data_IF_005900655436
#
_entry.id   IF_005900655436
#
_cell.length_a   1.000
_cell.length_b   1.000
_cell.length_c   1.000
_cell.angle_alpha   90.00
_cell.angle_beta   90.00
_cell.angle_gamma   90.00
#
_symmetry.space_group_name_H-M   'P 1'
#
loop_
_entity.id
_entity.type
_entity.pdbx_description
1 polymer ?
#
# COMPACT_ATOMS: atom_id res chain seq x y z
N UNK A 1 -18.18 -11.46 0.25
CA UNK A 1 -19.30 -11.86 0.82
C UNK A 1 -18.89 -13.29 1.87
N UNK A 2 -18.74 -13.67 2.93
CA UNK A 2 -18.47 -14.74 3.71
C UNK A 2 -19.61 -15.77 3.77
N UNK A 3 -19.58 -16.59 3.80
CA UNK A 3 -20.20 -17.69 4.28
C UNK A 3 -19.57 -18.75 4.79
N UNK A 4 -20.75 -18.44 6.19
CA UNK A 4 -20.00 -19.31 7.60
C UNK A 4 -20.38 -21.20 7.27
N UNK A 5 -19.25 -21.70 7.61
CA UNK A 5 -19.44 -22.99 7.87
C UNK A 5 -20.02 -23.73 8.93
N UNK A 6 -20.29 -22.52 10.30
CA UNK A 6 -21.29 -23.14 11.36
C UNK A 6 -19.68 -23.16 12.53
N UNK A 7 -19.04 -23.25 12.28
CA UNK A 7 -17.35 -23.24 13.06
C UNK A 7 -16.83 -21.84 13.62
N UNK A 8 -16.78 -21.62 14.66
CA UNK A 8 -15.53 -20.73 15.42
C UNK A 8 -14.21 -20.97 14.58
N UNK A 9 -14.22 -19.81 14.21
CA UNK A 9 -12.84 -19.19 13.29
C UNK A 9 -12.30 -17.85 13.50
N UNK A 10 -10.81 -17.62 13.10
CA UNK A 10 -10.95 -16.55 12.87
C UNK A 10 -11.22 -16.34 10.72
N UNK A 11 -11.33 -15.20 10.86
CA UNK A 11 -12.11 -15.29 8.87
C UNK A 11 -10.66 -14.08 8.67
N UNK A 12 -9.70 -14.23 7.54
CA UNK A 12 -8.80 -13.54 6.91
C UNK A 12 -8.78 -13.50 5.78
N UNK A 13 -9.20 -12.43 5.42
CA UNK A 13 -9.08 -12.86 3.17
C UNK A 13 -8.00 -12.85 2.94
N UNK A 14 -8.18 -14.05 1.77
CA UNK A 14 -6.77 -13.68 1.22
C UNK A 14 -6.67 -12.93 -0.04
N UNK A 15 -5.71 -13.02 -0.97
CA UNK A 15 -5.61 -12.09 -2.48
C UNK A 15 -6.55 -11.08 -2.42
N UNK A 16 -6.80 -10.29 -1.18
CA UNK A 16 -7.74 -9.01 -1.75
C UNK A 16 -6.98 -8.17 -0.26
N UNK A 17 -7.11 -6.99 -0.79
CA UNK A 17 -7.18 -5.80 0.65
C UNK A 17 -8.21 -4.53 -0.10
N UNK A 18 -8.74 -3.82 0.92
CA UNK A 18 -9.15 -2.69 0.92
C UNK A 18 -8.44 -1.52 1.72
N UNK A 19 -8.30 -0.32 1.13
CA UNK A 19 -8.45 0.97 1.83
C UNK A 19 -9.67 1.65 2.40
N UNK A 20 -10.00 1.44 3.38
CA UNK A 20 -11.45 1.97 4.19
C UNK A 20 -11.32 2.72 5.35
N UNK A 21 -12.27 3.28 5.56
CA UNK A 21 -12.15 4.33 7.04
C UNK A 21 -13.57 3.50 8.02
N UNK A 22 -14.35 2.78 7.46
CA UNK A 22 -15.47 2.50 7.84
C UNK A 22 -16.08 1.17 7.62
N UNK A 23 -16.27 0.05 8.65
CA UNK A 23 -16.55 -1.20 8.21
C UNK A 23 -18.11 -1.22 8.54
N UNK A 24 -19.09 -1.82 7.13
CA UNK A 24 -20.65 -2.08 7.71
C UNK A 24 -20.81 -4.14 8.06
N UNK A 25 -20.97 -3.96 8.99
CA UNK A 25 -21.55 -5.76 9.00
C UNK A 25 -22.86 -6.07 9.15
N UNK A 26 -22.94 -6.39 8.09
CA UNK A 26 -24.79 -7.03 8.08
C UNK A 26 -24.83 -8.61 8.09
N UNK A 27 -25.84 -9.24 9.03
CA UNK A 27 -25.72 -10.71 8.62
C UNK A 27 -25.68 -11.55 9.95
N UNK A 28 -24.95 -10.66 11.28
CA UNK A 28 -24.91 -11.24 11.95
C UNK A 28 -25.41 -10.50 13.03
N UNK A 29 -25.50 -10.77 14.48
CA UNK A 29 -25.93 -10.57 15.36
C UNK A 29 -24.60 -10.76 16.87
N UNK A 30 -24.73 -9.70 17.81
CA UNK A 30 -23.87 -10.11 18.90
C UNK A 30 -22.47 -9.30 18.53
N UNK A 31 -22.12 -8.36 17.56
CA UNK A 31 -20.70 -8.53 17.19
C UNK A 31 -20.28 -7.15 17.96
N UNK A 32 -18.57 -6.80 18.44
CA UNK A 32 -18.31 -6.16 19.22
C UNK A 32 -17.12 -5.91 18.40
N UNK A 33 -16.90 -4.21 18.36
CA UNK A 33 -15.25 -4.04 17.75
C UNK A 33 -14.26 -4.73 18.03
N UNK A 34 -14.12 -5.55 18.89
CA UNK A 34 -12.89 -6.29 19.26
C UNK A 34 -12.96 -7.73 18.73
N UNK A 35 -14.24 -8.18 17.87
CA UNK A 35 -14.24 -9.27 17.13
C UNK A 35 -13.73 -8.99 15.69
N UNK A 36 -13.04 -7.98 15.93
CA UNK A 36 -12.45 -6.97 14.66
C UNK A 36 -11.11 -6.19 14.67
N UNK A 37 -10.46 -6.75 13.75
CA UNK A 37 -8.63 -6.37 13.79
C UNK A 37 -8.19 -5.99 12.44
N UNK A 38 -8.03 -4.76 12.80
CA UNK A 38 -7.60 -4.10 10.94
C UNK A 38 -5.71 -4.86 11.12
N UNK A 39 -5.41 -5.20 9.90
CA UNK A 39 -4.04 -5.53 9.29
C UNK A 39 -3.76 -4.49 8.13
N UNK A 40 -2.66 -4.16 8.35
CA UNK A 40 -2.31 -3.47 7.57
C UNK A 40 -1.12 -3.92 7.04
N UNK A 41 -1.31 -3.79 5.34
CA UNK A 41 -0.63 -4.71 4.14
C UNK A 41 0.62 -3.97 3.51
N UNK A 42 1.57 -4.19 3.41
CA UNK A 42 2.46 -3.19 2.69
C UNK A 42 3.42 -4.59 2.57
N UNK A 43 4.66 -4.34 1.56
CA UNK A 43 5.88 -4.86 1.47
C UNK A 43 6.58 -4.58 2.67
N UNK A 44 7.50 -5.05 2.44
CA UNK A 44 8.67 -5.63 4.23
C UNK A 44 9.52 -4.20 3.20
N UNK A 45 9.66 -3.75 4.14
CA UNK A 45 10.91 -2.59 4.30
C UNK A 45 11.07 -1.89 5.88
N UNK A 46 12.69 -1.67 5.82
CA UNK A 46 13.10 -1.23 7.18
C UNK A 46 13.06 0.43 6.90
N UNK A 47 12.27 0.91 8.11
CA UNK A 47 12.41 2.73 8.55
C UNK A 47 13.83 2.89 8.95
N UNK A 48 14.61 3.58 7.90
CA UNK A 48 15.37 4.53 7.87
C UNK A 48 15.74 5.63 8.39
N UNK A 49 14.78 6.41 7.95
CA UNK A 49 14.82 7.81 8.15
C UNK A 49 13.70 7.80 9.22
N UNK A 50 13.76 9.17 10.04
CA UNK A 50 12.57 9.96 10.86
C UNK A 50 12.94 11.32 11.20
N UNK A 51 11.96 12.35 10.92
CA UNK A 51 11.92 13.59 11.46
C UNK A 51 11.22 13.75 12.38
N UNK A 52 11.59 14.50 13.44
CA UNK A 52 10.62 14.88 14.63
C UNK A 52 11.00 16.48 14.81
N UNK A 53 9.98 17.25 14.98
CA UNK A 53 10.46 18.94 14.83
C UNK A 53 9.13 19.29 16.42
N UNK A 54 9.72 20.54 16.75
CA UNK A 54 9.18 21.22 17.63
C UNK A 54 7.53 22.15 17.15
N UNK A 55 6.84 21.54 16.27
CA UNK A 55 5.78 21.58 15.65
C UNK A 55 4.83 20.16 15.20
N UNK A 56 3.54 20.53 16.05
CA UNK A 56 2.74 18.93 16.20
C UNK A 56 2.08 18.76 14.47
N UNK A 57 1.87 19.85 14.01
CA UNK A 57 1.35 19.36 12.66
C UNK A 57 2.24 19.11 11.50
N UNK A 58 3.92 19.07 11.21
CA UNK A 58 4.59 19.17 10.81
C UNK A 58 5.35 17.28 11.24
N UNK A 59 5.19 17.03 12.20
CA UNK A 59 5.43 16.15 12.55
C UNK A 59 3.90 15.08 12.44
N UNK A 60 2.72 15.38 12.31
CA UNK A 60 1.66 14.68 11.73
C UNK A 60 1.21 14.67 10.40
N UNK A 61 2.11 15.68 9.40
CA UNK A 61 2.22 15.83 7.93
C UNK A 61 3.42 14.09 7.62
N UNK A 62 4.07 14.34 8.26
CA UNK A 62 5.51 13.51 8.67
C UNK A 62 4.54 11.58 8.30
N UNK A 63 4.30 11.82 9.79
CA UNK A 63 3.36 10.21 9.93
C UNK A 63 2.14 9.85 8.41
N UNK A 64 1.42 10.91 8.26
CA UNK A 64 0.81 10.67 7.12
C UNK A 64 1.34 10.48 5.94
N UNK A 65 2.46 10.80 5.28
CA UNK A 65 3.48 10.66 4.75
C UNK A 65 4.13 9.23 5.02
N UNK A 66 4.10 8.68 5.70
CA UNK A 66 5.15 7.54 6.05
C UNK A 66 3.53 6.70 6.08
N UNK A 67 2.63 6.58 6.62
CA UNK A 67 1.46 5.75 5.93
C UNK A 67 0.98 5.96 4.64
N UNK A 68 0.72 6.72 4.02
CA UNK A 68 0.92 6.97 2.65
C UNK A 68 1.77 5.98 1.78
N UNK A 69 2.73 5.78 2.14
CA UNK A 69 3.70 5.00 2.20
C UNK A 69 3.42 3.75 2.00
N UNK A 70 2.98 2.99 3.12
CA UNK A 70 2.93 1.91 3.33
C UNK A 70 1.47 1.81 2.78
N UNK A 71 0.35 2.21 2.75
CA UNK A 71 -1.15 1.98 2.06
C UNK A 71 -0.81 1.68 0.51
N UNK A 72 0.36 1.90 -0.16
CA UNK A 72 0.68 2.88 -1.39
C UNK A 72 1.80 1.44 -2.11
N UNK A 73 2.58 1.25 -0.92
CA UNK A 73 3.80 0.00 -1.08
C UNK A 73 3.08 -1.27 -1.17
N UNK A 74 2.37 -1.70 -1.93
CA UNK A 74 2.17 -2.89 -1.82
C UNK A 74 2.63 -3.77 -3.33
N UNK A 75 3.92 -4.50 -3.07
CA UNK A 75 4.73 -4.96 -4.65
C UNK A 75 4.93 -4.11 -5.36
N UNK A 76 4.50 -3.07 -5.98
CA UNK A 76 4.35 -1.85 -6.86
C UNK A 76 3.99 -0.53 -5.76
N UNK A 77 4.70 0.64 -6.61
CA UNK A 77 4.32 1.92 -5.90
C UNK A 77 2.84 2.37 -6.22
N UNK A 78 1.26 1.64 -5.86
CA UNK A 78 0.13 2.17 -6.22
C UNK A 78 -0.16 3.72 -5.82
N UNK A 79 -0.92 4.01 -6.92
CA UNK A 79 -1.51 5.53 -6.45
C UNK A 79 -2.38 5.49 -5.65
N UNK A 80 -2.87 4.53 -5.98
CA UNK A 80 -4.49 4.82 -4.62
C UNK A 80 -4.98 3.19 -4.14
N UNK A 81 -4.72 3.17 -2.49
CA UNK A 81 -5.06 1.97 -1.94
C UNK A 81 -6.50 1.68 -1.98
N UNK A 82 -7.73 3.04 -1.91
CA UNK A 82 -8.71 2.64 -1.53
C UNK A 82 -9.89 2.48 -3.19
N UNK A 83 -9.40 2.66 -4.06
CA UNK A 83 -10.37 2.36 -5.21
C UNK A 83 -9.88 0.86 -6.29
N UNK A 84 -10.89 1.18 -7.26
CA UNK A 84 -10.22 -0.23 -8.18
C UNK A 84 -9.49 0.47 -9.28
N UNK A 85 -8.42 1.15 -9.25
CA UNK A 85 -6.86 1.45 -9.75
C UNK A 85 -6.36 0.67 -9.20
N UNK A 86 -5.42 1.33 -8.64
CA UNK A 86 -4.04 0.46 -7.89
C UNK A 86 -3.37 0.35 -8.57
N UNK A 87 -2.46 1.07 -9.23
CA UNK A 87 -1.54 0.86 -10.31
C UNK A 87 -0.47 1.84 -10.11
N UNK A 88 0.97 0.74 -10.68
CA UNK A 88 2.04 1.35 -10.82
C UNK A 88 2.41 2.12 -11.34
N UNK A 89 1.91 3.53 -11.49
CA UNK A 89 2.22 4.74 -12.02
C UNK A 89 3.27 5.11 -12.06
N UNK A 90 4.13 5.22 -13.40
CA UNK A 90 5.71 5.88 -13.58
C UNK A 90 6.01 7.30 -12.82
N UNK A 91 4.46 7.87 -13.12
CA UNK A 91 4.68 9.73 -12.91
C UNK A 91 4.77 9.48 -11.42
N UNK A 92 3.94 9.33 -10.69
CA UNK A 92 3.67 8.98 -9.26
C UNK A 92 4.91 8.58 -8.46
N UNK A 93 5.60 7.26 -9.31
CA UNK A 93 6.96 6.68 -8.52
C UNK A 93 7.75 8.07 -8.59
N UNK A 94 8.09 8.59 -9.89
CA UNK A 94 9.05 9.44 -9.96
C UNK A 94 9.23 10.91 -9.06
N UNK A 95 8.23 11.01 -8.70
CA UNK A 95 8.22 12.31 -7.85
C UNK A 95 8.28 12.04 -6.16
N UNK A 96 8.19 10.84 -5.96
CA UNK A 96 7.62 10.61 -4.64
C UNK A 96 9.29 9.46 -4.07
N UNK A 97 9.50 8.63 -5.50
CA UNK A 97 10.79 7.93 -5.09
C UNK A 97 11.96 8.62 -3.91
N UNK A 98 12.41 9.64 -4.05
CA UNK A 98 13.35 10.63 -3.55
C UNK A 98 13.09 10.58 -2.04
N UNK A 99 11.71 10.40 -1.54
CA UNK A 99 10.96 10.73 -0.34
C UNK A 99 10.80 9.45 -0.03
N UNK A 100 10.68 8.19 -0.21
CA UNK A 100 10.67 7.18 -0.02
C UNK A 100 12.17 6.54 0.66
N UNK A 101 13.14 6.86 -0.51
CA UNK A 101 14.59 6.49 -0.03
C UNK A 101 15.17 7.32 1.54
N UNK A 102 14.01 8.58 1.13
CA UNK A 102 14.72 9.19 2.95
C UNK A 102 14.17 8.18 4.01
N UNK A 103 13.07 7.89 4.14
CA UNK A 103 11.79 7.49 4.81
C UNK A 103 12.47 5.95 5.15
N UNK A 104 12.87 5.10 4.26
CA UNK A 104 12.84 3.50 4.39
C UNK A 104 14.03 3.04 3.33
N UNK A 105 14.66 1.86 3.82
CA UNK A 105 15.40 1.08 2.42
C UNK A 105 14.91 0.59 1.67
N UNK A 106 14.19 1.19 0.39
CA UNK A 106 13.42 1.16 -0.41
C UNK A 106 13.93 0.20 -2.24
N UNK A 107 15.68 -0.29 -1.66
CA UNK A 107 16.19 -0.42 -2.76
C UNK A 107 15.34 -1.89 -2.83
N UNK A 108 15.31 -3.10 -2.37
CA UNK A 108 14.84 -4.29 -3.25
C UNK A 108 13.38 -4.05 -3.76
N UNK A 109 13.00 -3.04 -3.10
CA UNK A 109 11.53 -2.65 -3.48
C UNK A 109 11.48 -1.63 -4.91
N UNK A 110 12.00 -0.90 -5.21
CA UNK A 110 12.43 -0.05 -6.48
C UNK A 110 13.70 -1.10 -7.39
N UNK A 111 14.39 -1.90 -7.02
CA UNK A 111 14.76 -2.62 -8.03
C UNK A 111 14.00 -3.67 -8.80
N UNK A 112 13.04 -4.43 -7.84
CA UNK A 112 11.99 -5.21 -8.36
C UNK A 112 10.74 -4.45 -9.13
N UNK A 113 10.22 -3.13 -9.23
CA UNK A 113 9.57 -2.09 -10.11
C UNK A 113 10.36 -1.59 -11.20
N UNK A 114 11.72 -1.47 -10.88
CA UNK A 114 12.10 -0.86 -11.99
C UNK A 114 12.63 -2.19 -13.26
N UNK A 115 12.58 -3.32 -12.85
CA UNK A 115 12.69 -4.56 -13.78
C UNK A 115 11.86 -4.68 -14.11
N UNK A 116 10.34 -4.62 -13.99
CA UNK A 116 9.29 -4.73 -14.19
C UNK A 116 9.05 -3.78 -15.64
N UNK A 117 9.63 -2.58 -14.80
CA UNK A 117 9.49 -1.26 -16.36
C UNK A 117 10.14 -1.33 -16.95
N UNK A 118 11.93 -2.01 -16.76
CA UNK A 118 12.43 -2.42 -18.22
C UNK A 118 11.86 -3.56 -18.75
N UNK A 119 11.02 -4.35 -18.32
CA UNK A 119 10.35 -5.81 -19.08
C UNK A 119 9.53 -4.76 -19.96
N UNK A 120 8.70 -3.91 -19.54
CA UNK A 120 8.10 -3.17 -20.14
C UNK A 120 8.06 -2.21 -21.36
N UNK A 121 9.35 -1.72 -21.47
CA UNK A 121 9.99 -0.72 -22.13
C UNK A 121 10.52 -1.92 -23.17
N UNK A 122 10.89 -2.64 -23.51
CA UNK A 122 11.12 -3.83 -24.18
C UNK A 122 9.66 -3.97 -25.39
N UNK A 123 8.84 -4.59 -24.66
CA UNK A 123 7.51 -4.82 -25.25
C UNK A 123 7.05 -2.93 -26.13
N UNK A 124 7.29 -2.07 -25.24
CA UNK A 124 7.17 -0.79 -25.70
C UNK A 124 7.84 -0.23 -26.53
N UNK A 125 8.94 -0.73 -27.28
CA UNK A 125 9.78 -0.93 -28.08
C UNK A 125 10.85 0.82 -27.79
N UNK A 126 11.07 0.68 -26.41
CA UNK A 126 11.91 1.43 -25.69
C UNK A 126 10.86 2.99 -24.88
N UNK A 127 10.10 2.86 -25.21
CA UNK A 127 9.12 3.67 -24.62
C UNK A 127 8.97 3.37 -22.69
N UNK A 128 8.91 4.33 -22.03
CA UNK A 128 8.20 3.98 -20.71
C UNK A 128 7.11 4.33 -20.61
N UNK A 129 6.18 2.95 -20.22
CA UNK A 129 4.85 3.36 -19.83
C UNK A 129 4.40 4.12 -19.05
N UNK A 130 3.00 4.33 -19.27
CA UNK A 130 2.27 4.90 -17.47
C UNK A 130 2.26 4.18 -16.51
N UNK A 131 2.09 3.10 -16.80
CA UNK A 131 1.91 2.25 -15.90
C UNK A 131 2.68 0.93 -15.64
N UNK A 132 3.15 0.55 -14.65
CA UNK A 132 3.91 -0.81 -14.65
C UNK A 132 3.27 -1.27 -13.13
N UNK A 133 2.77 -2.70 -13.67
CA UNK A 133 2.99 -3.67 -14.90
C UNK A 133 1.31 -3.12 -15.42
N UNK A 134 1.62 -3.47 -16.42
CA UNK A 134 0.38 -3.54 -18.00
C UNK A 134 -0.61 -4.55 -18.08
#
# INVERSE_FOLDING_TARGET
MYISDGEEKDIVPHFTFYGYRYVKISGVTNVSCEDFTGMALYSDYEGTGSIQTGNELVNQLISNVEWGMKDNFLDVPTDCPQRDERMGWTGDTQVFSGTACYLADTYAFYRKYLYDLYKEQLIAGGMVPEVVPT
#
